data_IF_108309664746
#
_entry.id   IF_108309664746
#
_cell.length_a   1.000
_cell.length_b   1.000
_cell.length_c   1.000
_cell.angle_alpha   90.00
_cell.angle_beta   90.00
_cell.angle_gamma   90.00
#
_symmetry.space_group_name_H-M   'P 1'
#
loop_
_entity.id
_entity.type
_entity.pdbx_description
1 polymer ?
#
# COMPACT_ATOMS: atom_id res chain seq x y z
N UNK A 1 -2.21 -1.44 14.07
CA UNK A 1 -2.57 -2.56 13.62
C UNK A 1 -2.58 -2.36 12.25
N UNK A 2 -2.00 -3.27 11.47
CA UNK A 2 -2.22 -2.94 10.52
C UNK A 2 -3.50 -4.10 9.96
N UNK A 3 -4.13 -3.34 9.27
CA UNK A 3 -4.81 -3.01 8.38
C UNK A 3 -5.84 -4.65 9.03
N UNK A 4 -7.03 -4.69 9.20
CA UNK A 4 -7.56 -5.65 9.82
C UNK A 4 -8.83 -6.60 8.58
N UNK A 5 -7.62 -7.31 7.92
CA UNK A 5 -7.72 -8.48 7.56
C UNK A 5 -8.30 -9.46 8.51
N UNK A 6 -9.43 -9.91 8.92
CA UNK A 6 -9.98 -10.53 9.92
C UNK A 6 -8.95 -11.80 10.55
N UNK A 7 -8.75 -11.70 11.66
CA UNK A 7 -8.22 -12.61 12.31
C UNK A 7 -6.35 -12.97 12.06
N UNK A 8 -5.36 -12.40 12.63
CA UNK A 8 -4.53 -12.43 13.29
C UNK A 8 -3.49 -13.45 12.55
N UNK A 9 -3.01 -13.20 11.31
CA UNK A 9 -1.55 -13.17 10.28
C UNK A 9 -1.58 -12.12 9.39
N UNK A 10 -0.12 -11.39 9.60
CA UNK A 10 0.35 -10.84 8.64
C UNK A 10 1.03 -11.40 7.15
N UNK A 11 0.00 -11.56 6.44
CA UNK A 11 0.24 -13.20 5.93
C UNK A 11 0.70 -12.80 4.11
N UNK A 12 1.11 -11.89 4.22
CA UNK A 12 2.67 -11.74 2.88
C UNK A 12 3.51 -11.09 3.07
N UNK A 13 3.54 -10.73 4.87
CA UNK A 13 5.00 -9.58 4.75
C UNK A 13 6.02 -10.12 5.07
N UNK A 14 5.95 -11.16 5.09
CA UNK A 14 7.51 -12.16 5.00
C UNK A 14 7.26 -12.75 3.82
N UNK A 15 6.59 -13.25 2.98
CA UNK A 15 6.38 -12.93 1.75
C UNK A 15 7.18 -12.66 0.81
N UNK A 16 6.35 -10.98 0.60
CA UNK A 16 7.16 -9.90 0.03
C UNK A 16 8.32 -9.91 0.50
N UNK A 17 8.41 -9.61 1.70
CA UNK A 17 10.16 -8.98 2.50
C UNK A 17 11.31 -10.25 1.41
N UNK A 18 10.84 -12.05 1.61
CA UNK A 18 11.94 -12.68 1.23
C UNK A 18 12.45 -12.39 -0.77
N UNK A 19 10.81 -12.44 -1.12
CA UNK A 19 10.57 -12.22 -3.09
C UNK A 19 12.01 -10.82 -3.22
N UNK A 20 11.53 -9.49 -2.24
CA UNK A 20 11.99 -8.50 -2.18
C UNK A 20 13.24 -8.49 -2.28
N UNK A 21 13.44 -9.11 -1.28
CA UNK A 21 15.21 -8.95 -0.47
C UNK A 21 16.44 -10.53 -1.55
N UNK A 22 15.59 -11.12 -1.99
CA UNK A 22 16.56 -12.15 -2.94
C UNK A 22 16.64 -11.27 -4.01
N UNK A 23 15.32 -10.55 -4.62
CA UNK A 23 15.32 -9.26 -5.87
C UNK A 23 16.68 -8.50 -5.49
N UNK A 24 17.19 -8.00 -4.17
CA UNK A 24 17.62 -7.09 -3.86
C UNK A 24 19.46 -7.33 -3.64
N UNK A 25 19.17 -8.70 -3.22
CA UNK A 25 20.41 -9.21 -3.66
C UNK A 25 21.54 -9.50 -4.77
N UNK A 26 20.11 -10.16 -5.91
CA UNK A 26 20.68 -10.92 -7.45
C UNK A 26 21.03 -9.72 -8.53
N UNK A 27 20.30 -8.15 -7.89
CA UNK A 27 20.40 -7.32 -8.60
C UNK A 27 19.35 -7.00 -9.57
N UNK A 28 18.03 -8.39 -9.37
CA UNK A 28 16.94 -7.86 -9.88
C UNK A 28 16.07 -6.93 -9.51
N UNK A 29 15.52 -5.87 -10.65
CA UNK A 29 14.77 -5.08 -10.65
C UNK A 29 13.26 -4.92 -10.28
N UNK A 30 12.26 -6.28 -10.99
CA UNK A 30 11.35 -6.65 -11.10
C UNK A 30 10.65 -7.57 -10.21
N UNK A 31 10.19 -7.54 -8.99
CA UNK A 31 9.76 -8.56 -8.47
C UNK A 31 8.65 -8.77 -8.58
N UNK A 32 7.80 -9.98 -9.20
CA UNK A 32 6.18 -10.30 -9.32
C UNK A 32 5.69 -10.74 -8.54
N UNK A 33 4.92 -10.49 -7.81
CA UNK A 33 3.89 -11.20 -6.66
C UNK A 33 2.31 -11.38 -7.55
N UNK A 34 1.55 -12.57 -6.71
CA UNK A 34 0.13 -12.82 -7.68
C UNK A 34 -0.75 -12.01 -6.42
N UNK A 35 -1.31 -10.87 -6.82
CA UNK A 35 -2.43 -10.13 -5.85
C UNK A 35 -3.98 -10.14 -5.62
N UNK A 36 -4.74 -10.06 -4.89
CA UNK A 36 -5.55 -10.17 -4.83
C UNK A 36 -6.46 -11.26 -4.62
N UNK A 37 -5.70 -12.30 -4.86
CA UNK A 37 -6.16 -13.81 -4.45
C UNK A 37 -7.15 -14.28 -3.67
N UNK A 38 -8.35 -14.83 -4.00
CA UNK A 38 -9.05 -15.52 -3.08
C UNK A 38 -9.78 -14.66 -1.79
N UNK A 39 -10.34 -12.82 -2.14
CA UNK A 39 -10.50 -12.54 -1.46
C UNK A 39 -11.93 -12.69 -1.14
N UNK A 40 -12.70 -13.50 -2.30
CA UNK A 40 -14.09 -13.22 -2.29
C UNK A 40 -15.03 -12.08 -2.98
N UNK A 41 -15.96 -12.63 -3.08
CA UNK A 41 -17.13 -11.61 -4.44
C UNK A 41 -17.57 -10.07 -3.30
N UNK A 42 -17.79 -9.93 -1.86
CA UNK A 42 -17.72 -9.20 -1.47
C UNK A 42 -16.36 -8.17 -0.60
N UNK A 43 -15.84 -8.91 -1.66
CA UNK A 43 -14.48 -7.49 -0.54
C UNK A 43 -14.52 -6.21 -1.24
N UNK A 44 -14.50 -5.45 -0.26
CA UNK A 44 -14.78 -3.78 -0.74
C UNK A 44 -13.71 -3.51 -1.39
N UNK A 45 -13.87 -2.28 -2.44
CA UNK A 45 -13.20 -1.73 -3.74
C UNK A 45 -12.44 -0.78 -2.57
N UNK A 46 -12.57 -0.67 -1.42
CA UNK A 46 -11.86 0.11 0.12
C UNK A 46 -10.67 -0.06 0.16
N UNK A 47 -10.80 -1.89 0.04
CA UNK A 47 -9.84 -2.42 0.09
C UNK A 47 -8.56 -2.32 -1.32
N UNK A 48 -9.04 -2.42 -2.15
CA UNK A 48 -7.89 -3.04 -2.99
C UNK A 48 -6.72 -1.96 -3.38
N UNK A 49 -7.24 -0.70 -3.62
CA UNK A 49 -5.98 0.22 -3.62
C UNK A 49 -4.75 0.43 -2.63
N UNK A 50 -5.48 0.76 -1.26
CA UNK A 50 -4.34 0.78 -0.20
C UNK A 50 -3.60 -0.62 -0.17
N UNK A 51 -4.02 -2.14 -0.01
CA UNK A 51 -3.11 -2.86 -0.21
C UNK A 51 -2.84 -3.18 -1.79
N UNK A 52 -3.12 -2.62 -2.84
CA UNK A 52 -2.08 -2.46 -4.06
C UNK A 52 -0.88 -1.81 -3.63
N UNK A 53 -1.25 -0.22 -3.04
CA UNK A 53 0.31 0.28 -2.53
C UNK A 53 0.77 -0.23 -1.67
N UNK A 54 0.43 -1.04 -0.68
CA UNK A 54 1.36 -1.80 -0.04
C UNK A 54 2.10 -2.54 -0.13
N UNK A 55 1.22 -3.22 -1.24
CA UNK A 55 2.65 -4.44 -1.83
C UNK A 55 3.72 -3.87 -3.10
N UNK A 56 2.97 -2.83 -3.68
CA UNK A 56 4.11 -1.78 -4.02
C UNK A 56 5.56 -1.08 -3.27
N UNK A 57 5.04 -0.67 -1.94
CA UNK A 57 5.66 -0.46 -0.95
C UNK A 57 6.34 -1.56 -0.66
N UNK A 58 6.14 -2.70 -0.76
CA UNK A 58 7.20 -3.92 0.04
C UNK A 58 7.72 -4.46 -1.27
N UNK A 59 7.40 -3.03 -2.08
CA UNK A 59 8.97 -3.25 -3.65
C UNK A 59 8.36 -4.80 -4.47
N UNK A 60 7.28 -4.88 -4.10
CA UNK A 60 6.02 -6.15 -5.68
C UNK A 60 6.15 -4.91 -6.76
N UNK A 61 6.81 -5.36 -7.85
CA UNK A 61 7.04 -3.91 -8.75
C UNK A 61 6.55 -4.39 -10.07
N UNK A 62 6.09 -6.16 -10.23
CA UNK A 62 4.88 -6.85 -11.20
C UNK A 62 4.12 -7.46 -11.08
N UNK A 63 2.50 -6.67 -10.69
CA UNK A 63 1.94 -7.04 -10.02
C UNK A 63 0.76 -7.74 -10.96
N UNK A 64 0.25 -9.08 -10.67
CA UNK A 64 -0.40 -10.31 -11.11
C UNK A 64 -1.58 -9.77 -10.28
N UNK A 65 -2.80 -9.87 -10.56
CA UNK A 65 -4.42 -9.72 -10.04
C UNK A 65 -4.34 -11.33 -9.97
N UNK A 66 -4.89 -12.15 -9.30
CA UNK A 66 -5.97 -13.24 -9.35
C UNK A 66 -7.32 -12.86 -9.13
N UNK A 67 -7.75 -13.20 -10.50
CA UNK A 67 -7.72 -13.68 -11.50
C UNK A 67 -8.51 -12.82 -12.59
N UNK A 68 -8.34 -12.92 -13.83
CA UNK A 68 -9.27 -12.51 -14.40
C UNK A 68 -9.73 -13.58 -15.66
N UNK A 69 -10.88 -14.03 -14.96
CA UNK A 69 -11.86 -14.95 -15.54
C UNK A 69 -12.99 -14.73 -16.65
N UNK A 70 -12.33 -15.69 -17.77
CA UNK A 70 -12.95 -15.65 -19.18
C UNK A 70 -14.68 -16.18 -19.06
N UNK A 71 -15.20 -16.89 -18.04
CA UNK A 71 -16.57 -17.05 -17.98
C UNK A 71 -16.43 -17.13 -16.60
N UNK A 72 -17.65 -16.46 -15.93
CA UNK A 72 -18.22 -17.08 -14.62
C UNK A 72 -19.15 -18.25 -14.74
N UNK A 73 -19.57 -18.87 -15.63
CA UNK A 73 -20.59 -19.81 -15.65
C UNK A 73 -19.96 -21.10 -15.09
N UNK A 74 -21.49 -21.82 -14.16
CA UNK A 74 -21.27 -23.13 -13.91
C UNK A 74 -20.23 -22.92 -12.00
N UNK A 75 -18.85 -23.65 -12.13
CA UNK A 75 -18.43 -23.58 -11.08
C UNK A 75 -17.06 -22.51 -11.06
N UNK A 76 -17.26 -21.82 -12.20
CA UNK A 76 -16.10 -20.83 -12.55
C UNK A 76 -16.27 -19.91 -11.43
N UNK A 77 -17.78 -19.66 -11.21
CA UNK A 77 -17.86 -18.52 -10.32
C UNK A 77 -17.33 -18.70 -8.83
N UNK A 78 -17.35 -19.91 -7.92
CA UNK A 78 -16.78 -20.88 -7.24
C UNK A 78 -15.44 -21.00 -6.85
N UNK A 79 -14.77 -21.13 -8.21
CA UNK A 79 -13.41 -21.81 -8.24
C UNK A 79 -12.17 -21.13 -7.59
N UNK A 80 -12.08 -19.25 -7.64
CA UNK A 80 -11.31 -18.72 -6.78
C UNK A 80 -11.77 -17.02 -6.52
N UNK A 81 -12.48 -16.87 -6.44
CA UNK A 81 -13.82 -15.17 -6.31
C UNK A 81 -12.57 -14.12 -5.61
N UNK A 82 -12.48 -13.51 -6.13
CA UNK A 82 -13.70 -12.83 -7.17
C UNK A 82 -12.91 -12.91 -8.64
N UNK A 83 -13.09 -12.47 -9.75
CA UNK A 83 -12.83 -12.16 -10.83
C UNK A 83 -12.42 -10.26 -11.07
N UNK A 84 -11.73 -9.76 -11.56
CA UNK A 84 -11.10 -8.59 -11.91
C UNK A 84 -11.32 -7.70 -13.10
N UNK A 85 -12.25 -8.77 -13.79
CA UNK A 85 -12.32 -8.61 -15.15
C UNK A 85 -13.87 -8.02 -16.06
N UNK A 86 -14.02 -8.56 -17.09
CA UNK A 86 -15.07 -7.52 -17.27
C UNK A 86 -16.21 -7.73 -17.13
N UNK A 87 -16.63 -8.85 -16.02
CA UNK A 87 -18.16 -8.81 -15.31
C UNK A 87 -18.28 -7.79 -14.36
N UNK A 88 -17.09 -7.77 -13.72
CA UNK A 88 -16.57 -6.05 -12.29
C UNK A 88 -17.29 -5.02 -12.91
N UNK A 89 -18.00 -3.82 -12.52
CA UNK A 89 -19.00 -2.84 -12.89
C UNK A 89 -17.92 -1.61 -13.00
N UNK A 90 -16.67 -1.55 -11.96
CA UNK A 90 -16.00 -0.95 -12.08
C UNK A 90 -14.39 -1.48 -12.82
N UNK A 91 -14.43 -2.37 -13.77
CA UNK A 91 -13.37 -2.75 -14.77
C UNK A 91 -13.18 -1.48 -15.18
N UNK A 92 -13.88 -0.86 -16.44
CA UNK A 92 -13.83 0.63 -17.12
C UNK A 92 -12.41 1.16 -15.80
N UNK A 93 -12.97 1.46 -14.61
CA UNK A 93 -12.09 2.48 -14.14
C UNK A 93 -10.84 1.55 -13.79
N UNK A 94 -10.82 0.46 -13.16
CA UNK A 94 -9.82 -0.04 -13.13
C UNK A 94 -8.46 0.22 -14.09
N UNK A 95 -9.20 0.05 -15.38
CA UNK A 95 -8.37 0.12 -17.01
C UNK A 95 -7.65 1.88 -16.83
N UNK A 96 -8.18 2.71 -16.03
CA UNK A 96 -7.60 4.15 -15.93
C UNK A 96 -6.83 3.97 -14.90
N UNK A 97 -6.82 3.31 -13.72
CA UNK A 97 -6.47 3.05 -12.46
C UNK A 97 -4.52 2.78 -12.25
N UNK A 98 -4.51 1.19 -13.32
CA UNK A 98 -3.85 0.38 -13.50
C UNK A 98 -2.35 1.20 -13.96
N UNK A 99 -2.53 2.09 -14.90
CA UNK A 99 -1.38 2.75 -15.31
C UNK A 99 -0.78 3.89 -14.31
N UNK A 100 -1.48 4.44 -13.39
CA UNK A 100 -0.83 5.03 -12.32
C UNK A 100 -0.06 4.30 -11.04
N UNK A 101 -0.87 2.89 -10.92
CA UNK A 101 0.03 1.88 -9.81
C UNK A 101 1.20 1.36 -11.19
N UNK A 102 1.16 1.22 -12.32
CA UNK A 102 2.58 0.70 -13.07
C UNK A 102 3.49 2.28 -12.92
N UNK A 103 3.36 2.92 -12.85
CA UNK A 103 4.18 4.27 -13.03
C UNK A 103 4.76 3.97 -11.33
N UNK A 104 3.78 4.16 -10.14
CA UNK A 104 4.79 3.70 -8.95
C UNK A 104 5.29 2.74 -8.78
N UNK A 105 5.05 1.89 -9.36
CA UNK A 105 6.01 0.08 -9.49
C UNK A 105 7.04 0.23 -10.17
N UNK A 106 7.19 1.16 -11.42
CA UNK A 106 8.77 0.87 -12.01
C UNK A 106 9.55 2.02 -11.44
N UNK A 107 8.87 3.22 -10.85
CA UNK A 107 9.94 3.88 -9.77
C UNK A 107 10.46 3.07 -8.83
N UNK A 108 9.92 2.44 -8.12
CA UNK A 108 10.33 1.80 -7.05
C UNK A 108 11.51 0.37 -7.87
N UNK A 109 11.23 -0.18 -9.30
CA UNK A 109 12.19 -0.57 -9.97
C UNK A 109 13.13 -0.15 -10.35
N UNK A 110 13.01 1.14 -10.79
CA UNK A 110 14.79 2.00 -11.04
C UNK A 110 15.31 2.43 -9.76
N UNK A 111 14.99 1.76 -8.41
CA UNK A 111 15.84 1.71 -7.26
C UNK A 111 16.27 0.39 -6.57
N UNK A 112 17.03 0.59 -5.83
CA UNK A 112 18.06 -0.10 -5.24
C UNK A 112 18.04 -0.03 -3.73
N UNK A 113 17.80 -1.02 -2.45
CA UNK A 113 17.43 -1.31 -1.74
C UNK A 113 18.76 -0.46 -0.67
N UNK A 114 18.43 0.23 0.10
CA UNK A 114 19.25 0.77 1.24
C UNK A 114 19.61 -0.17 2.71
N UNK A 115 19.12 -1.09 2.61
CA UNK A 115 19.38 -2.28 3.56
C UNK A 115 20.84 -2.25 4.10
N UNK A 116 21.21 -2.12 5.20
CA UNK A 116 22.37 -2.80 5.89
C UNK A 116 22.03 -3.74 7.07
N UNK A 117 20.58 -4.08 7.30
CA UNK A 117 21.05 -4.77 8.46
C UNK A 117 20.36 -6.23 7.10
N UNK A 118 20.45 -7.41 8.29
CA UNK A 118 20.00 -8.75 7.51
C UNK A 118 19.20 -9.67 8.84
N UNK A 119 17.87 -9.82 8.57
CA UNK A 119 16.96 -10.87 9.54
C UNK A 119 16.83 -11.87 8.91
N UNK A 120 17.60 -13.51 9.89
CA UNK A 120 18.11 -14.90 9.20
C UNK A 120 16.69 -14.83 9.24
N UNK A 121 15.85 -15.97 8.09
CA UNK A 121 14.84 -16.62 8.72
C UNK A 121 15.46 -17.95 8.71
N UNK A 122 15.34 -18.65 10.19
CA UNK A 122 15.61 -20.06 10.56
C UNK A 122 15.01 -21.22 9.88
N UNK A 123 16.19 -22.46 9.61
CA UNK A 123 16.37 -22.93 8.68
C UNK A 123 14.94 -24.52 9.11
N UNK A 124 14.86 -24.53 10.08
CA UNK A 124 13.55 -25.17 10.76
C UNK A 124 12.47 -24.90 10.24
N UNK A 125 12.08 -23.36 10.02
CA UNK A 125 10.56 -22.90 9.65
C UNK A 125 10.38 -23.36 8.25
N UNK A 126 11.73 -23.71 7.27
CA UNK A 126 11.52 -23.96 5.87
C UNK A 126 10.98 -25.66 5.58
N UNK A 127 11.99 -26.60 6.53
CA UNK A 127 11.91 -27.72 6.83
C UNK A 127 10.51 -28.25 7.34
N UNK A 128 9.71 -27.21 7.88
CA UNK A 128 8.00 -27.55 8.31
C UNK A 128 7.68 -27.73 7.66
N UNK A 129 7.86 -26.48 6.28
CA UNK A 129 6.69 -26.48 4.89
C UNK A 129 6.65 -27.58 3.90
N UNK A 130 7.42 -28.42 4.11
CA UNK A 130 7.75 -29.57 3.39
C UNK A 130 6.27 -30.94 2.94
N UNK A 131 5.49 -30.89 3.57
CA UNK A 131 4.33 -31.34 3.51
C UNK A 131 4.37 -32.45 4.46
N UNK A 132 5.55 -33.10 5.22
CA UNK A 132 5.70 -34.55 5.74
C UNK A 132 5.02 -34.17 6.81
N UNK A 133 4.56 -32.94 7.65
CA UNK A 133 3.92 -32.78 8.60
C UNK A 133 2.54 -32.50 8.66
N UNK A 134 1.52 -32.88 7.41
CA UNK A 134 0.33 -32.64 7.21
C UNK A 134 -0.41 -33.78 8.41
N UNK A 135 -0.11 -34.69 9.07
CA UNK A 135 -0.08 -35.34 9.99
C UNK A 135 -0.04 -35.40 11.29
N UNK A 136 0.79 -34.47 11.90
CA UNK A 136 1.42 -33.97 13.11
C UNK A 136 0.38 -32.77 13.43
N UNK A 137 1.02 -32.79 15.06
CA UNK A 137 0.45 -32.09 15.94
C UNK A 137 1.22 -30.81 15.28
N UNK A 138 0.86 -29.47 15.76
CA UNK A 138 1.67 -28.26 15.69
C UNK A 138 2.44 -28.14 16.23
N UNK A 139 3.97 -28.03 15.74
CA UNK A 139 5.50 -28.15 16.72
C UNK A 139 4.91 -26.41 17.10
N UNK A 140 5.45 -26.46 18.93
CA UNK A 140 4.83 -25.39 19.70
C UNK A 140 6.54 -24.26 19.11
N UNK A 141 7.55 -25.03 19.24
CA UNK A 141 8.62 -24.73 18.77
C UNK A 141 8.86 -23.59 17.73
N UNK A 142 7.91 -24.53 16.75
CA UNK A 142 8.53 -23.79 15.36
C UNK A 142 7.27 -22.67 15.19
N UNK A 143 5.44 -22.67 15.87
CA UNK A 143 4.52 -21.82 16.15
C UNK A 143 5.33 -20.60 16.71
N UNK A 144 6.05 -20.73 17.65
CA UNK A 144 6.85 -19.22 18.66
C UNK A 144 8.05 -18.79 17.71
N UNK A 145 8.77 -19.50 16.94
CA UNK A 145 9.79 -18.93 16.40
C UNK A 145 9.56 -18.36 14.78
N UNK A 146 8.45 -18.94 14.41
CA UNK A 146 7.33 -18.10 13.38
C UNK A 146 6.60 -16.79 13.67
N UNK A 147 6.14 -16.79 14.56
CA UNK A 147 5.65 -15.32 15.38
C UNK A 147 6.84 -14.62 16.14
N UNK A 148 7.74 -15.49 16.75
CA UNK A 148 8.83 -14.41 16.81
C UNK A 148 9.74 -13.51 15.65
N UNK A 149 9.53 -14.05 14.37
CA UNK A 149 10.01 -13.44 12.95
C UNK A 149 9.31 -12.99 12.67
N UNK A 150 7.71 -13.08 12.34
CA UNK A 150 6.66 -12.09 12.25
C UNK A 150 6.92 -10.37 12.84
N UNK A 151 6.96 -10.49 14.66
CA UNK A 151 7.14 -9.64 15.42
C UNK A 151 8.30 -8.97 15.09
N UNK A 152 9.45 -9.53 14.72
CA UNK A 152 10.68 -8.91 14.52
C UNK A 152 10.56 -7.88 13.31
N UNK A 153 10.37 -8.83 12.32
CA UNK A 153 9.88 -7.60 10.65
C UNK A 153 8.90 -6.80 11.19
N UNK A 154 8.22 -6.73 11.63
CA UNK A 154 6.95 -5.91 12.49
C UNK A 154 7.90 -4.91 13.34
N UNK A 155 8.50 -5.00 14.03
CA UNK A 155 9.20 -4.28 15.41
C UNK A 155 10.50 -3.31 13.95
N UNK A 156 10.60 -4.00 13.89
CA UNK A 156 12.15 -3.06 12.21
C UNK A 156 11.53 -2.00 11.66
N UNK A 157 10.25 -2.37 10.98
CA UNK A 157 9.36 -1.70 10.39
C UNK A 157 8.89 0.13 10.96
N UNK A 158 8.04 -0.75 12.19
CA UNK A 158 7.87 0.49 13.23
C UNK A 158 8.84 1.48 13.42
N UNK A 159 10.53 1.00 13.41
CA UNK A 159 11.42 1.67 13.92
C UNK A 159 11.98 2.24 12.98
N UNK A 160 11.22 2.16 11.61
CA UNK A 160 11.99 2.70 10.24
C UNK A 160 13.93 1.74 9.90
N UNK A 161 13.42 0.59 10.48
CA UNK A 161 15.05 0.28 9.87
C UNK A 161 14.91 -0.21 8.67
N UNK A 162 15.58 0.11 7.80
CA UNK A 162 15.74 -0.89 6.30
C UNK A 162 16.04 -1.77 6.66
N UNK A 163 15.53 -3.34 6.13
CA UNK A 163 16.14 -4.66 6.42
C UNK A 163 15.99 -5.40 5.01
N UNK A 164 16.88 -6.57 4.77
CA UNK A 164 16.05 -7.52 4.10
C UNK A 164 16.45 -9.13 4.65
N UNK A 165 15.18 -9.84 4.21
CA UNK A 165 15.37 -11.08 5.19
C UNK A 165 16.12 -12.08 4.23
N UNK A 166 16.68 -13.01 4.92
CA UNK A 166 17.24 -14.65 4.13
C UNK A 166 17.40 -15.59 4.86
N UNK A 167 16.74 -16.98 4.62
CA UNK A 167 16.94 -17.82 4.68
C UNK A 167 18.41 -18.45 5.10
N UNK A 168 18.30 -18.91 6.30
CA UNK A 168 19.46 -19.44 6.82
C UNK A 168 20.51 -20.62 5.49
N UNK A 169 20.28 -21.79 5.10
CA UNK A 169 20.48 -22.22 4.22
C UNK A 169 21.58 -21.09 3.29
N UNK A 170 20.41 -20.40 2.50
CA UNK A 170 21.21 -19.29 1.19
C UNK A 170 22.13 -18.16 2.23
N UNK A 171 22.82 -18.41 3.53
CA UNK A 171 24.14 -17.58 4.13
C UNK A 171 25.31 -18.58 3.12
N UNK A 172 25.42 -19.81 2.97
CA UNK A 172 26.23 -20.10 2.66
C UNK A 172 26.53 -19.98 0.97
N UNK A 173 25.97 -18.73 0.12
CA UNK A 173 26.42 -18.51 -0.87
C UNK A 173 26.96 -16.56 -0.56
N UNK A 174 27.19 -16.47 0.56
CA UNK A 174 27.65 -15.44 1.20
C UNK A 174 29.07 -15.20 1.66
N UNK A 175 29.95 -14.16 1.74
CA UNK A 175 31.51 -14.15 2.23
C UNK A 175 31.36 -12.90 2.96
N UNK A 176 32.41 -12.67 4.46
CA UNK A 176 32.95 -12.18 5.39
C UNK A 176 33.92 -11.22 4.58
N UNK A 177 33.61 -9.88 4.63
CA UNK A 177 34.35 -8.71 4.17
C UNK A 177 34.91 -7.52 5.73
N UNK A 178 35.48 -8.08 6.31
CA UNK A 178 35.59 -7.95 7.84
C UNK A 178 34.74 -8.27 8.71
N UNK A 179 33.86 -6.76 9.48
CA UNK A 179 32.72 -6.68 10.11
C UNK A 179 31.31 -7.02 9.01
N UNK A 180 31.58 -7.07 7.70
CA UNK A 180 30.05 -6.99 6.72
C UNK A 180 30.32 -8.60 5.95
N UNK A 181 28.95 -8.74 5.92
CA UNK A 181 27.88 -9.70 5.19
C UNK A 181 28.05 -9.26 3.82
N UNK A 182 28.25 -9.76 3.05
CA UNK A 182 28.47 -9.75 1.61
C UNK A 182 27.42 -10.68 1.06
N UNK A 183 26.57 -10.19 0.21
CA UNK A 183 25.82 -11.28 -0.29
C UNK A 183 25.01 -10.40 -1.78
N UNK A 184 25.74 -10.90 -2.94
CA UNK A 184 25.62 -10.58 -4.41
C UNK A 184 25.39 -9.13 -4.17
N UNK A 185 24.76 -8.18 -4.38
CA UNK A 185 24.92 -6.94 -4.64
C UNK A 185 24.61 -6.10 -2.76
N UNK A 186 24.31 -6.91 -1.92
CA UNK A 186 24.14 -6.43 -0.93
C UNK A 186 25.12 -6.35 0.12
N UNK A 187 25.37 -5.98 1.09
CA UNK A 187 26.20 -5.73 2.47
C UNK A 187 25.77 -5.18 3.68
N UNK A 188 25.54 -6.30 4.30
CA UNK A 188 25.21 -5.82 6.28
C UNK A 188 26.01 -5.75 6.86
N UNK A 189 25.73 -4.95 7.98
CA UNK A 189 26.93 -4.51 8.46
C UNK A 189 26.05 -5.14 10.29
N UNK A 190 24.93 -5.20 10.39
CA UNK A 190 24.06 -5.90 11.45
C UNK A 190 23.61 -6.73 10.95
N UNK A 191 23.61 -8.25 11.62
CA UNK A 191 22.86 -9.46 11.63
C UNK A 191 22.15 -9.83 12.44
N UNK A 192 20.78 -10.30 12.25
CA UNK A 192 19.52 -10.61 13.39
C UNK A 192 19.44 -11.86 13.26
N UNK A 193 18.69 -12.46 14.35
CA UNK A 193 18.44 -13.89 14.17
C UNK A 193 17.58 -14.09 15.04
N UNK A 194 16.53 -14.49 15.20
CA UNK A 194 15.33 -14.54 16.36
C UNK A 194 15.87 -16.47 16.93
N UNK A 195 15.64 -16.23 18.36
CA UNK A 195 17.34 -16.99 18.85
C UNK A 195 15.78 -18.57 19.86
N UNK A 196 14.71 -18.69 19.23
CA UNK A 196 13.77 -19.26 19.68
C UNK A 196 14.57 -21.40 19.48
N UNK A 197 15.44 -21.17 18.30
CA UNK A 197 16.10 -22.32 18.28
C UNK A 197 17.36 -21.82 17.45
N UNK A 198 18.39 -22.58 17.75
CA UNK A 198 20.11 -22.51 16.92
C UNK A 198 20.09 -22.56 15.88
N UNK A 199 21.28 -21.61 15.65
CA UNK A 199 21.83 -21.26 13.76
C UNK A 199 22.09 -22.50 13.76
N UNK A 200 22.09 -23.37 12.72
CA UNK A 200 22.70 -24.49 11.74
C UNK A 200 24.50 -23.34 12.18
N UNK A 201 25.59 -25.26 12.69
CA UNK A 201 26.78 -25.01 13.02
C UNK A 201 27.84 -24.49 11.99
N UNK A 202 27.29 -24.53 10.64
CA UNK A 202 27.62 -23.57 9.39
C UNK A 202 27.81 -22.57 9.80
N UNK A 203 26.20 -21.94 9.38
CA UNK A 203 25.91 -20.54 9.61
C UNK A 203 26.87 -19.91 10.80
N UNK A 204 26.74 -20.45 12.10
CA UNK A 204 27.52 -19.49 13.38
C UNK A 204 28.88 -19.28 12.93
N UNK A 205 29.08 -20.25 12.20
CA UNK A 205 30.74 -20.57 12.15
C UNK A 205 31.24 -19.28 11.34
N UNK A 206 30.29 -18.95 10.20
CA UNK A 206 30.02 -18.05 9.00
C UNK A 206 30.07 -16.36 9.85
N UNK A 207 29.81 -16.54 10.68
CA UNK A 207 28.72 -15.15 11.43
C UNK A 207 29.92 -14.98 12.78
N UNK A 208 30.87 -16.06 12.88
CA UNK A 208 31.56 -15.72 14.12
C UNK A 208 32.23 -14.47 13.92
N UNK A 209 32.50 -13.52 15.09
CA UNK A 209 33.05 -11.91 15.13
C UNK A 209 32.70 -10.91 14.17
N UNK A 210 31.32 -11.39 13.74
CA UNK A 210 30.38 -10.09 13.46
C UNK A 210 29.41 -9.59 14.73
N UNK A 211 28.82 -8.56 14.49
CA UNK A 211 27.66 -8.10 15.40
C UNK A 211 26.46 -8.74 15.30
N UNK A 212 26.39 -9.70 15.71
CA UNK A 212 25.19 -10.40 15.58
C UNK A 212 23.71 -10.57 16.78
N UNK A 213 23.24 -9.87 16.32
CA UNK A 213 21.55 -9.38 17.62
C UNK A 213 20.46 -10.62 17.52
N UNK A 214 19.94 -10.53 18.64
CA UNK A 214 18.77 -11.18 18.68
C UNK A 214 17.24 -10.07 18.75
N UNK A 215 16.21 -10.95 18.50
CA UNK A 215 15.05 -10.15 18.62
C UNK A 215 14.26 -9.26 19.66
N UNK A 216 15.24 -9.95 20.63
CA UNK A 216 15.09 -9.06 22.29
C UNK A 216 16.30 -7.70 21.96
N UNK A 217 17.21 -7.43 21.04
CA UNK A 217 18.44 -6.67 21.62
C UNK A 217 18.67 -5.56 19.97
N UNK A 218 17.30 -5.08 19.64
CA UNK A 218 16.85 -4.53 18.81
C UNK A 218 17.47 -2.89 18.95
N UNK A 219 18.11 -2.41 20.59
CA UNK A 219 18.01 -0.95 20.85
C UNK A 219 19.41 -0.93 20.30
N UNK A 220 19.84 0.31 19.80
CA UNK A 220 21.00 0.56 19.01
C UNK A 220 21.04 0.15 17.44
N UNK A 221 19.93 -0.34 16.77
CA UNK A 221 20.33 -0.82 15.42
C UNK A 221 20.02 0.41 14.61
N UNK A 222 20.54 0.69 13.86
CA UNK A 222 20.46 2.14 12.83
C UNK A 222 18.99 2.16 11.96
N UNK A 223 18.33 2.90 12.75
CA UNK A 223 17.20 3.57 12.33
C UNK A 223 17.29 4.89 10.81
N UNK A 224 16.88 4.28 9.83
CA UNK A 224 17.23 5.86 8.98
C UNK A 224 16.46 6.39 9.42
N UNK A 225 15.35 7.00 9.87
CA UNK A 225 14.82 8.21 10.23
C UNK A 225 13.66 7.77 11.93
N UNK A 226 14.03 8.20 12.64
CA UNK A 226 13.60 8.06 14.29
C UNK A 226 12.35 9.07 14.15
N UNK A 227 11.33 9.16 13.51
CA UNK A 227 9.85 10.07 13.31
C UNK A 227 9.01 9.56 14.43
N UNK A 228 9.16 10.59 15.36
CA UNK A 228 7.81 10.33 16.52
C UNK A 228 6.31 10.28 16.09
N UNK A 229 5.52 9.43 16.36
CA UNK A 229 4.67 9.04 16.37
C UNK A 229 4.05 8.74 15.06
N UNK A 230 5.01 8.04 14.45
CA UNK A 230 4.87 7.21 13.13
C UNK A 230 5.59 6.08 12.79
N UNK A 231 4.81 4.97 14.15
CA UNK A 231 4.92 3.70 14.07
C UNK A 231 4.02 2.70 12.98
N UNK A 232 2.92 3.84 13.24
CA UNK A 232 1.87 2.72 11.44
C UNK A 232 2.55 3.72 10.14
N UNK A 233 3.30 4.61 10.27
CA UNK A 233 3.63 4.72 8.98
C UNK A 233 4.79 3.76 8.40
N UNK A 234 4.40 3.15 6.87
CA UNK A 234 5.16 2.39 6.27
C UNK A 234 6.48 3.30 5.74
N UNK A 235 7.35 2.94 5.87
CA UNK A 235 8.93 3.72 5.67
C UNK A 235 9.37 2.84 4.46
N UNK A 236 9.64 3.12 2.82
CA UNK A 236 10.74 2.07 2.52
C UNK A 236 11.96 2.95 2.26
N UNK A 237 13.25 2.77 2.44
CA UNK A 237 14.54 3.46 2.07
C UNK A 237 15.26 2.58 0.81
N UNK A 238 15.61 3.30 -0.31
CA UNK A 238 15.94 3.30 -1.20
C UNK A 238 16.66 4.32 -2.20
N UNK A 239 17.89 3.96 -2.63
CA UNK A 239 18.35 4.83 -3.69
C UNK A 239 18.29 4.93 -5.08
N UNK A 240 18.09 5.76 -5.46
CA UNK A 240 18.23 5.65 -7.35
C UNK A 240 19.49 5.57 -8.07
N UNK A 241 19.54 5.13 -8.99
CA UNK A 241 20.80 4.68 -9.98
C UNK A 241 21.89 5.88 -9.71
N UNK A 242 21.51 6.87 -9.62
CA UNK A 242 22.85 8.47 -9.86
C UNK A 242 22.61 8.75 -7.98
N UNK A 243 22.12 7.78 -7.20
CA UNK A 243 22.60 7.84 -5.57
C UNK A 243 21.53 8.82 -4.59
N UNK A 244 20.20 9.01 -5.55
CA UNK A 244 19.55 10.19 -5.06
C UNK A 244 18.46 9.22 -4.28
N UNK A 245 18.11 10.06 -2.80
CA UNK A 245 17.73 9.41 -2.10
C UNK A 245 15.99 8.99 -2.35
N UNK A 246 15.50 8.00 -2.16
CA UNK A 246 14.03 7.60 -2.46
C UNK A 246 13.18 6.98 -1.15
N UNK A 247 12.31 7.99 -0.51
CA UNK A 247 11.54 7.30 0.48
C UNK A 247 10.29 6.81 0.34
N UNK A 248 9.75 5.94 0.46
CA UNK A 248 8.12 5.77 0.12
C UNK A 248 7.92 5.66 1.40
N UNK A 249 6.55 6.26 1.20
CA UNK A 249 5.36 6.71 2.62
C UNK A 249 4.31 5.95 2.62
N UNK A 250 3.44 5.11 3.26
CA UNK A 250 2.23 4.63 3.21
C UNK A 250 1.84 4.97 4.93
N UNK A 251 0.56 5.71 4.97
CA UNK A 251 -0.19 5.83 6.21
C UNK A 251 -0.89 4.57 6.58
N UNK A 252 -0.21 3.46 7.05
CA UNK A 252 -0.98 2.39 7.57
C UNK A 252 -1.87 2.07 8.75
N UNK A 253 -2.31 3.42 9.04
CA UNK A 253 -2.51 3.59 10.67
C UNK A 253 -4.54 3.35 10.35
N UNK A 254 -5.14 3.64 9.76
CA UNK A 254 -6.74 3.77 9.40
C UNK A 254 -7.31 4.74 10.03
N UNK A 255 -6.22 5.84 9.81
CA UNK A 255 -7.24 6.86 10.44
C UNK A 255 -6.12 8.36 9.82
N UNK A 256 -6.42 9.63 9.82
CA UNK A 256 -5.21 10.77 9.18
C UNK A 256 -4.14 10.71 10.18
N UNK A 257 -3.36 10.83 10.00
CA UNK A 257 -1.32 10.96 10.75
C UNK A 257 -1.03 12.00 10.90
N UNK A 258 -1.16 12.80 11.73
CA UNK A 258 -0.31 14.20 11.66
C UNK A 258 1.30 13.76 11.79
N UNK A 259 2.31 14.18 10.97
CA UNK A 259 4.09 14.20 10.77
C UNK A 259 4.37 15.55 11.29
N UNK A 260 5.21 15.33 11.92
CA UNK A 260 6.10 16.47 12.30
C UNK A 260 7.40 15.99 12.41
N UNK A 261 8.29 16.74 11.99
CA UNK A 261 9.64 16.73 12.37
C UNK A 261 10.67 16.67 11.19
N UNK A 262 12.11 16.73 11.19
CA UNK A 262 12.70 16.75 9.92
C UNK A 262 12.87 15.00 9.54
N UNK A 263 13.20 15.47 7.74
CA UNK A 263 13.61 14.55 6.84
C UNK A 263 14.99 14.05 6.72
N UNK A 264 14.73 12.48 6.66
CA UNK A 264 15.77 11.60 7.19
C UNK A 264 17.26 12.24 6.36
N UNK A 265 17.18 13.06 4.85
CA UNK A 265 17.99 13.21 4.20
C UNK A 265 18.47 14.65 4.17
N UNK A 266 17.94 15.70 4.98
CA UNK A 266 18.02 17.08 4.52
C UNK A 266 17.03 17.82 3.53
N UNK A 267 16.97 18.80 2.78
CA UNK A 267 16.37 18.67 1.87
C UNK A 267 16.07 18.14 0.43
N UNK A 268 14.19 17.73 0.66
CA UNK A 268 13.84 17.02 0.54
C UNK A 268 12.46 17.35 -0.39
N UNK A 269 11.89 16.60 -1.56
CA UNK A 269 10.56 17.21 -1.95
C UNK A 269 9.43 15.74 -1.94
N UNK A 270 8.18 16.41 -0.98
CA UNK A 270 7.50 15.88 -1.14
C UNK A 270 6.62 15.45 -2.57
N UNK A 271 6.64 14.61 -2.57
CA UNK A 271 5.83 14.28 -4.02
C UNK A 271 4.92 12.89 -4.08
N UNK A 272 3.83 13.03 -4.77
CA UNK A 272 2.34 12.49 -4.92
C UNK A 272 2.44 11.65 -6.17
N UNK A 273 2.75 10.05 -6.09
CA UNK A 273 2.77 9.11 -7.14
C UNK A 273 1.86 9.26 -7.72
N UNK A 274 0.67 9.54 -7.09
CA UNK A 274 -0.55 9.43 -7.73
C UNK A 274 -0.94 10.22 -9.14
N UNK A 275 -0.63 11.51 -8.55
CA UNK A 275 -1.08 12.47 -9.54
C UNK A 275 0.34 12.90 -10.34
N UNK A 276 1.43 12.41 -10.12
CA UNK A 276 2.97 13.17 -10.61
C UNK A 276 3.19 14.51 -10.21
N UNK A 277 3.25 15.09 -9.15
CA UNK A 277 3.77 16.53 -8.75
C UNK A 277 4.01 16.23 -7.26
N UNK A 278 5.23 17.45 -7.84
CA UNK A 278 5.49 17.42 -6.09
C UNK A 278 4.88 18.84 -5.32
N UNK A 279 4.55 18.10 -4.11
CA UNK A 279 3.47 19.17 -3.35
C UNK A 279 4.36 19.97 -2.60
N UNK A 280 5.59 19.62 -1.91
CA UNK A 280 6.21 20.77 -1.54
C UNK A 280 7.85 20.17 -1.28
N UNK A 281 8.78 21.53 -0.96
CA UNK A 281 10.19 21.02 -0.62
C UNK A 281 10.46 21.91 0.04
N UNK A 282 11.63 21.15 1.28
CA UNK A 282 11.84 21.83 2.26
C UNK A 282 12.62 20.26 2.55
N UNK A 283 13.18 20.91 4.42
CA UNK A 283 14.33 19.74 5.15
C UNK A 283 13.29 19.31 6.09
N UNK A 284 11.99 19.59 6.58
CA UNK A 284 10.94 19.01 7.43
C UNK A 284 9.62 19.15 6.74
N UNK A 285 8.37 18.22 7.17
CA UNK A 285 7.41 18.33 7.23
C UNK A 285 6.72 20.13 7.23
N UNK A 286 5.99 20.30 6.37
CA UNK A 286 5.51 21.92 6.72
C UNK A 286 4.04 21.92 7.57
N UNK A 287 3.95 22.50 8.33
CA UNK A 287 2.63 23.49 9.22
C UNK A 287 1.62 22.92 8.86
N UNK A 288 1.12 21.60 9.38
CA UNK A 288 -0.67 21.27 9.00
C UNK A 288 -0.29 20.04 8.58
N UNK A 289 0.70 19.70 8.29
CA UNK A 289 0.68 18.33 7.44
C UNK A 289 0.05 17.33 8.40
N UNK A 290 -0.75 16.72 7.31
CA UNK A 290 -1.81 15.66 7.66
C UNK A 290 -1.70 14.31 6.83
N UNK A 291 -1.21 13.10 6.99
CA UNK A 291 -1.33 12.22 5.69
C UNK A 291 -2.64 12.03 6.37
N UNK A 292 -3.67 11.74 5.08
CA UNK A 292 -5.07 10.87 5.56
C UNK A 292 -4.48 9.22 5.46
N UNK A 293 -5.68 8.31 5.68
CA UNK A 293 -5.35 6.77 5.98
C UNK A 293 -5.08 6.35 4.26
N UNK A 294 -3.96 5.25 4.53
CA UNK A 294 -4.16 4.20 2.92
C UNK A 294 -3.18 5.37 1.81
N UNK A 295 -3.30 6.77 2.44
CA UNK A 295 -3.07 7.50 1.03
C UNK A 295 -0.79 7.12 1.22
N UNK A 296 -0.72 7.72 0.11
CA UNK A 296 1.37 7.48 -0.20
C UNK A 296 2.02 8.62 -0.35
N UNK A 297 3.22 8.59 -0.25
CA UNK A 297 3.64 10.01 -0.97
C UNK A 297 5.45 9.15 -0.97
N UNK A 298 6.16 9.77 -1.62
CA UNK A 298 7.60 9.66 -2.06
C UNK A 298 8.11 11.03 -1.48
N UNK A 299 9.16 10.71 -0.70
CA UNK A 299 10.28 11.94 -0.29
C UNK A 299 11.33 11.43 -1.05
N UNK A 300 11.76 12.57 -2.25
CA UNK A 300 12.99 12.39 -3.28
C UNK A 300 13.94 13.59 -3.12
N UNK A 301 15.36 13.61 -3.68
CA UNK A 301 15.70 14.92 -3.98
C UNK A 301 15.60 15.44 -4.95
N UNK A 302 14.68 14.87 -6.27
CA UNK A 302 15.01 15.44 -7.76
C UNK A 302 13.55 16.53 -7.73
N UNK A 303 13.90 17.48 -8.11
CA UNK A 303 12.95 18.35 -9.01
C UNK A 303 11.27 17.65 -9.67
N UNK A 304 10.21 17.66 -9.50
CA UNK A 304 9.60 17.30 -10.49
C UNK A 304 9.11 18.16 -11.44
N UNK A 305 8.62 17.88 -12.73
CA UNK A 305 8.12 18.98 -13.58
C UNK A 305 6.75 19.45 -13.16
N UNK A 306 5.79 18.71 -12.80
CA UNK A 306 4.62 19.09 -11.98
C UNK A 306 4.90 19.43 -10.55
N UNK A 307 4.18 20.60 -10.27
CA UNK A 307 3.72 21.51 -9.17
C UNK A 307 2.51 21.41 -8.96
N UNK A 308 2.26 21.45 -7.51
CA UNK A 308 0.73 21.78 -6.66
C UNK A 308 1.33 22.06 -5.35
N UNK A 309 0.54 23.92 -5.27
CA UNK A 309 0.76 23.87 -4.23
C UNK A 309 0.34 23.15 -3.05
N UNK A 310 1.02 22.81 -1.86
CA UNK A 310 0.84 22.57 -0.69
C UNK A 310 -0.08 22.58 -0.50
N UNK A 311 -0.59 23.92 -0.29
CA UNK A 311 -2.22 24.14 0.15
C UNK A 311 -3.25 23.64 -0.17
N UNK A 312 -2.72 23.40 -1.68
CA UNK A 312 -4.23 22.83 -2.72
C UNK A 312 -4.00 21.21 -2.15
N UNK A 313 -3.20 20.56 -2.20
CA UNK A 313 -3.25 18.98 -1.53
C UNK A 313 -3.62 18.76 -0.69
N UNK A 314 -4.18 17.08 -0.57
CA UNK A 314 -5.06 16.30 0.29
C UNK A 314 -4.22 16.54 1.87
N UNK A 315 -2.90 16.57 1.41
CA UNK A 315 -2.39 16.37 2.68
C UNK A 315 -1.65 17.91 3.62
N UNK A 316 -2.52 18.89 3.23
CA UNK A 316 -2.65 19.95 3.79
C UNK A 316 -4.38 20.47 4.62
N UNK A 317 -3.72 20.20 6.01
CA UNK A 317 -4.45 20.51 6.92
C UNK A 317 -5.17 22.10 7.45
N UNK A 318 -6.14 22.49 6.27
CA UNK A 318 -6.42 23.98 6.06
C UNK A 318 -7.45 23.95 7.34
N UNK A 319 -8.04 25.11 7.72
CA UNK A 319 -8.93 25.31 8.64
C UNK A 319 -10.38 26.00 7.52
N UNK A 320 -10.84 24.93 6.79
CA UNK A 320 -11.48 25.07 5.78
C UNK A 320 -13.20 23.95 6.08
N UNK A 321 -14.20 25.22 5.72
CA UNK A 321 -15.79 24.30 6.10
C UNK A 321 -16.39 23.67 4.79
N UNK A 322 -16.05 22.13 5.19
CA UNK A 322 -16.53 21.21 4.01
C UNK A 322 -18.02 21.68 4.08
N UNK A 323 -18.96 22.06 3.03
CA UNK A 323 -20.02 22.30 2.23
C UNK A 323 -20.30 21.11 1.20
N UNK A 324 -21.40 20.23 1.75
CA UNK A 324 -21.98 19.35 0.09
C UNK A 324 -22.19 19.94 -0.60
N UNK A 325 -22.27 19.46 -1.52
CA UNK A 325 -22.65 19.78 -3.35
C UNK A 325 -23.75 19.61 -3.52
N UNK A 326 -24.69 20.24 -4.40
CA UNK A 326 -25.99 20.12 -4.96
C UNK A 326 -26.05 19.15 -6.02
N UNK A 327 -26.38 18.06 -5.53
CA UNK A 327 -27.08 16.67 -6.78
C UNK A 327 -28.00 17.00 -7.45
N UNK A 328 -27.82 17.77 -8.98
CA UNK A 328 -28.89 17.63 -9.95
C UNK A 328 -29.29 16.63 -10.21
N UNK A 329 -29.07 15.39 -10.28
CA UNK A 329 -29.45 14.62 -10.56
C UNK A 329 -28.77 12.94 -10.32
N UNK A 330 -30.06 12.43 -9.96
CA UNK A 330 -29.81 10.97 -9.22
C UNK A 330 -29.68 9.84 -10.37
N UNK A 331 -29.48 8.60 -9.85
CA UNK A 331 -29.38 7.74 -11.13
C UNK A 331 -30.87 6.78 -10.63
N UNK A 332 -31.32 6.53 -12.07
CA UNK A 332 -33.07 6.14 -12.18
C UNK A 332 -33.10 5.59 -11.22
N UNK A 333 -34.33 6.02 -10.24
CA UNK A 333 -34.81 5.07 -8.88
C UNK A 333 -34.09 5.17 -7.47
N UNK A 334 -33.54 5.97 -7.44
CA UNK A 334 -32.26 6.40 -6.74
C UNK A 334 -33.20 7.55 -6.00
N UNK A 335 -32.96 7.93 -4.64
CA UNK A 335 -34.23 8.72 -4.03
C UNK A 335 -32.87 9.56 -2.92
N UNK A 336 -32.01 9.01 -2.64
CA UNK A 336 -31.12 9.60 -1.95
C UNK A 336 -30.03 9.46 -1.92
N UNK A 337 -28.75 9.93 -1.61
CA UNK A 337 -27.22 9.69 -1.02
C UNK A 337 -27.30 8.71 0.28
N UNK A 338 -26.43 7.37 0.07
CA UNK A 338 -26.39 6.70 0.92
C UNK A 338 -26.79 5.53 0.54
N UNK A 339 -26.61 3.97 1.74
CA UNK A 339 -27.03 3.06 0.77
C UNK A 339 -28.33 3.13 -0.11
N UNK A 340 -27.98 2.17 -1.35
CA UNK A 340 -28.72 1.66 -2.38
C UNK A 340 -29.93 0.32 -2.25
N UNK A 341 -29.26 -0.34 -1.30
CA UNK A 341 -29.74 -1.55 -1.15
C UNK A 341 -31.42 -1.50 -0.54
N UNK A 342 -31.28 -0.49 0.50
CA UNK A 342 -32.83 -0.50 1.15
C UNK A 342 -33.63 0.52 -0.16
N UNK A 343 -33.45 1.14 -0.56
CA UNK A 343 -33.78 1.98 -1.96
C UNK A 343 -34.01 0.72 -2.93
N UNK A 344 -33.91 -0.66 -3.62
CA UNK A 344 -34.65 -1.48 -4.23
C UNK A 344 -33.38 -2.30 -5.13
N UNK A 345 -32.19 -1.96 -4.67
CA UNK A 345 -30.67 -1.82 -5.45
C UNK A 345 -29.90 -3.43 -4.60
N UNK A 346 -30.92 -3.90 -3.83
CA UNK A 346 -30.37 -5.17 -3.39
C UNK A 346 -30.70 -6.67 -5.17
N UNK A 347 -29.31 -7.12 -4.77
CA UNK A 347 -29.07 -8.30 -6.20
C UNK A 347 -28.27 -6.78 -7.63
N UNK A 348 -28.36 -6.07 -7.55
CA UNK A 348 -27.54 -5.18 -8.28
C UNK A 348 -26.50 -4.54 -8.24
N UNK A 349 -25.99 -4.98 -9.29
CA UNK A 349 -24.40 -4.48 -9.94
C UNK A 349 -24.48 -3.68 -11.46
N UNK A 350 -23.70 -2.21 -11.10
CA UNK A 350 -23.48 -1.70 -12.53
C UNK A 350 -22.59 -0.49 -11.89
N UNK A 351 -22.93 0.51 -13.04
CA UNK A 351 -22.44 1.79 -12.74
C UNK A 351 -23.53 2.77 -12.86
N UNK A 352 -23.98 3.58 -11.85
CA UNK A 352 -24.97 4.40 -11.31
C UNK A 352 -23.97 5.88 -11.46
N UNK A 353 -24.74 6.60 -12.54
CA UNK A 353 -24.29 7.99 -12.18
C UNK A 353 -24.81 9.42 -11.80
N UNK A 354 -24.31 10.18 -11.30
CA UNK A 354 -25.05 11.48 -10.59
C UNK A 354 -24.15 12.69 -11.06
N UNK A 355 -25.05 13.63 -11.06
CA UNK A 355 -24.80 14.91 -11.83
C UNK A 355 -24.58 15.87 -10.40
N UNK A 356 -23.72 16.60 -10.24
CA UNK A 356 -23.61 17.97 -8.84
C UNK A 356 -23.52 18.89 -9.43
N UNK A 357 -23.31 19.51 -8.98
CA UNK A 357 -22.93 21.71 -8.95
C UNK A 357 -22.58 21.84 -7.90
N UNK A 358 -21.35 22.82 -7.78
CA UNK A 358 -21.02 23.57 -7.03
C UNK A 358 -20.49 24.92 -7.38
N UNK A 359 -20.59 26.24 -6.74
CA UNK A 359 -20.30 27.48 -6.54
C UNK A 359 -18.77 27.63 -6.67
N UNK A 360 -17.68 28.53 -7.03
CA UNK A 360 -16.85 29.02 -6.99
C UNK A 360 -15.03 27.92 -7.69
N UNK A 361 -14.58 28.56 -6.68
CA UNK A 361 -13.11 28.15 -6.64
C UNK A 361 -12.47 27.24 -5.64
N UNK A 362 -12.82 25.59 -5.13
CA UNK A 362 -13.01 24.65 -4.33
C UNK A 362 -11.31 24.19 -4.62
N UNK A 363 -10.95 23.94 -3.08
CA UNK A 363 -9.88 23.37 -3.36
C UNK A 363 -9.78 22.16 -3.37
N UNK A 364 -10.36 21.07 -2.51
CA UNK A 364 -10.63 20.14 -2.62
C UNK A 364 -12.05 19.04 -2.75
N UNK A 365 -12.17 18.48 -3.77
CA UNK A 365 -13.72 17.40 -3.46
C UNK A 365 -13.20 16.36 -2.77
N UNK A 366 -14.31 15.86 -1.98
CA UNK A 366 -14.58 14.67 -0.98
C UNK A 366 -15.36 13.59 -1.11
N UNK A 367 -14.98 12.31 -1.66
CA UNK A 367 -16.17 11.70 -1.53
C UNK A 367 -16.31 11.04 -0.86
N UNK A 368 -17.32 10.29 0.23
CA UNK A 368 -17.67 9.23 0.70
C UNK A 368 -18.31 8.33 0.02
N UNK A 369 -18.18 7.05 0.13
CA UNK A 369 -19.19 5.69 -0.57
C UNK A 369 -18.85 4.68 0.35
N UNK A 370 -19.66 3.68 0.05
CA UNK A 370 -19.64 2.33 0.13
C UNK A 370 -19.59 1.37 -0.76
N UNK A 371 -18.96 0.54 -0.78
CA UNK A 371 -18.96 -0.63 -1.49
C UNK A 371 -18.34 -0.27 -2.50
N UNK A 372 -17.99 0.50 -3.09
CA UNK A 372 -17.50 1.07 -4.33
C UNK A 372 -16.59 1.51 -5.07
N UNK A 373 -16.18 1.56 -6.32
CA UNK A 373 -15.41 2.45 -6.64
C UNK A 373 -15.80 4.34 -7.62
N UNK A 374 -15.30 5.23 -7.48
CA UNK A 374 -16.32 6.36 -8.74
C UNK A 374 -15.35 6.88 -9.32
N UNK A 375 -15.92 7.52 -10.79
CA UNK A 375 -14.61 8.08 -11.66
C UNK A 375 -15.49 9.43 -11.31
N UNK A 376 -14.67 10.24 -10.97
CA UNK A 376 -15.10 11.53 -11.24
C UNK A 376 -14.92 13.18 -12.05
N UNK A 377 -15.57 13.74 -13.04
CA UNK A 377 -14.99 14.58 -13.83
C UNK A 377 -15.38 15.62 -13.17
N UNK A 378 -14.98 17.16 -13.47
CA UNK A 378 -15.17 18.13 -12.79
C UNK A 378 -15.44 19.00 -14.27
N UNK A 379 -16.11 19.46 -14.80
CA UNK A 379 -16.65 20.41 -15.89
C UNK A 379 -16.08 19.27 -17.00
N UNK A 380 -15.46 19.86 -18.27
CA UNK A 380 -15.31 19.20 -19.24
C UNK A 380 -13.26 18.76 -18.92
N UNK A 381 -13.17 18.60 -18.01
CA UNK A 381 -12.27 18.17 -17.09
C UNK A 381 -11.84 16.83 -17.19
N UNK A 382 -10.50 16.48 -17.69
CA UNK A 382 -10.33 14.41 -17.26
C UNK A 382 -10.93 13.78 -16.40
N UNK A 383 -11.46 12.83 -16.39
CA UNK A 383 -12.01 12.11 -14.90
C UNK A 383 -10.76 11.27 -14.06
N UNK A 384 -10.95 11.59 -12.96
CA UNK A 384 -10.21 10.80 -11.41
C UNK A 384 -10.99 9.88 -11.26
N UNK A 385 -10.37 8.74 -10.78
CA UNK A 385 -10.92 7.69 -10.28
C UNK A 385 -10.53 7.10 -8.66
N UNK A 386 -11.57 7.29 -7.91
CA UNK A 386 -11.36 7.32 -6.39
C UNK A 386 -12.09 5.51 -5.98
N UNK A 387 -11.04 4.81 -5.14
CA UNK A 387 -11.52 3.75 -4.12
C UNK A 387 -11.95 3.62 -3.48
N UNK A 388 -13.53 3.48 -2.56
CA UNK A 388 -13.45 3.48 -1.37
C UNK A 388 -13.49 4.75 -0.62
N UNK A 389 -14.01 5.77 -1.10
CA UNK A 389 -13.75 7.11 -0.73
C UNK A 389 -12.66 7.84 -1.04
N UNK A 390 -12.50 8.91 -0.50
CA UNK A 390 -11.02 9.76 -0.91
C UNK A 390 -11.25 11.22 -1.23
N UNK A 391 -10.03 11.87 -1.24
CA UNK A 391 -10.38 13.59 -1.79
C UNK A 391 -9.23 14.06 -2.82
N UNK A 392 -10.17 14.48 -4.03
CA UNK A 392 -9.61 14.83 -4.96
C UNK A 392 -9.05 16.57 -4.82
N UNK A 393 -7.96 16.96 -5.11
CA UNK A 393 -7.35 18.35 -5.54
C UNK A 393 -8.28 19.06 -6.63
N UNK A 394 -8.54 20.36 -6.48
CA UNK A 394 -9.66 20.77 -7.24
C UNK A 394 -8.66 21.59 -8.27
N UNK A 395 -7.37 21.91 -7.76
CA UNK A 395 -6.53 23.07 -8.63
C UNK A 395 -6.56 22.92 -9.90
N UNK A 396 -6.53 24.22 -10.47
CA UNK A 396 -7.09 24.51 -11.94
C UNK A 396 -8.14 23.76 -12.76
N UNK A 397 -8.70 23.05 -11.93
CA UNK A 397 -10.20 22.50 -12.52
C UNK A 397 -11.72 23.02 -12.06
N UNK A 398 -11.62 23.76 -11.45
CA UNK A 398 -12.68 24.97 -11.04
C UNK A 398 -12.58 26.52 -11.92
N UNK A 399 -13.96 26.47 -12.01
CA UNK A 399 -13.89 28.28 -12.66
C UNK A 399 -14.81 28.91 -11.45
N UNK A 400 -14.56 30.23 -11.65
CA UNK A 400 -15.19 31.29 -10.21
C UNK A 400 -16.96 31.20 -9.96
N UNK A 401 -17.49 30.50 -11.53
CA UNK A 401 -18.89 30.33 -11.56
C UNK A 401 -19.51 28.64 -11.16
N UNK A 402 -20.13 28.46 -11.20
CA UNK A 402 -21.01 27.26 -11.41
C UNK A 402 -20.14 26.58 -12.13
N UNK A 403 -19.54 25.13 -11.50
CA UNK A 403 -18.92 24.03 -11.72
C UNK A 403 -19.70 22.62 -11.63
N UNK A 404 -19.61 21.72 -12.71
CA UNK A 404 -20.53 20.68 -13.23
C UNK A 404 -19.39 19.69 -12.12
N UNK A 405 -20.21 18.72 -12.05
CA UNK A 405 -19.67 16.90 -11.40
C UNK A 405 -20.28 16.28 -12.27
N UNK A 406 -20.14 15.59 -12.87
CA UNK A 406 -20.20 13.21 -13.18
C UNK A 406 -19.12 12.58 -12.56
N UNK A 407 -20.42 12.43 -11.82
CA UNK A 407 -19.75 11.06 -10.97
C UNK A 407 -20.75 9.80 -11.39
N UNK A 408 -19.62 9.05 -11.68
CA UNK A 408 -20.09 7.56 -12.45
C UNK A 408 -19.58 6.52 -11.05
N UNK A 409 -20.34 6.27 -9.93
CA UNK A 409 -20.25 5.59 -9.56
C UNK A 409 -20.47 3.99 -9.64
N UNK A 410 -19.18 3.09 -9.49
CA UNK A 410 -19.50 1.53 -9.49
C UNK A 410 -19.33 0.84 -8.35
N UNK A 411 -20.80 -0.05 -8.54
CA UNK A 411 -20.25 -1.05 -7.06
C UNK A 411 -19.63 -2.75 -7.47
N UNK A 412 -19.62 -3.41 -7.11
CA UNK A 412 -18.79 -4.94 -7.67
C UNK A 412 -19.94 -5.66 -7.55
N UNK A 413 -19.55 -6.63 -8.59
CA UNK A 413 -20.17 -8.33 -8.98
C UNK A 413 -20.33 -8.99 -7.69
N UNK A 414 -19.91 -8.56 -6.22
CA UNK A 414 -20.58 -9.27 -5.04
C UNK A 414 -21.77 -9.31 -4.64
N UNK A 415 -22.40 -7.96 -5.42
CA UNK A 415 -24.10 -7.75 -5.51
C UNK A 415 -24.91 -8.76 -6.17
N UNK A 416 -23.97 -9.28 -7.18
CA UNK A 416 -24.44 -10.31 -7.94
C UNK A 416 -24.42 -11.60 -7.83
N UNK A 417 -23.06 -12.24 -7.29
CA UNK A 417 -22.41 -13.43 -7.17
C UNK A 417 -22.12 -13.91 -5.86
N UNK A 418 -22.39 -12.85 -4.84
CA UNK A 418 -21.81 -12.88 -3.20
C UNK A 418 -23.30 -12.30 -2.47
N UNK A 419 -23.00 -12.12 -1.33
CA UNK A 419 -24.12 -11.45 -0.49
C UNK A 419 -24.94 -10.13 -1.52
N UNK A 420 -26.37 -10.06 -1.80
CA UNK A 420 -26.91 -9.56 -2.77
C UNK A 420 -27.44 -8.39 -1.61
N UNK A 421 -27.39 -8.50 -0.68
CA UNK A 421 -27.13 -7.06 0.49
C UNK A 421 -26.41 -6.83 0.78
N UNK A 422 -25.11 -7.25 0.36
CA UNK A 422 -24.07 -6.00 0.88
C UNK A 422 -24.11 -4.32 0.82
N UNK A 423 -23.93 -3.87 1.28
CA UNK A 423 -24.52 -2.67 1.42
C UNK A 423 -23.52 -1.67 -0.04
N UNK A 424 -24.20 -0.43 -0.43
CA UNK A 424 -23.01 0.16 -1.50
C UNK A 424 -24.12 1.44 -2.14
N UNK A 425 -22.85 2.24 -1.78
CA UNK A 425 -23.96 4.01 -2.54
C UNK A 425 -22.80 4.88 -2.14
N UNK A 426 -23.25 6.23 -2.73
CA UNK A 426 -22.55 7.11 -2.22
C UNK A 426 -22.86 8.06 -1.61
N UNK A 427 -22.26 7.96 -0.23
CA UNK A 427 -22.24 8.29 1.07
C UNK A 427 -22.71 10.39 1.04
N UNK A 428 -21.69 10.61 0.38
CA UNK A 428 -21.45 11.78 0.59
C UNK A 428 -20.52 12.47 -0.39
N UNK A 429 -21.41 14.07 -0.91
CA UNK A 429 -19.65 14.55 -1.71
C UNK A 429 -19.58 16.48 -1.39
N UNK A 430 -18.79 16.42 -0.90
CA UNK A 430 -18.84 17.65 -0.06
C UNK A 430 -17.07 18.72 -1.08
N UNK A 431 -17.10 19.79 -0.78
CA UNK A 431 -15.79 20.80 -1.57
C UNK A 431 -15.45 21.26 -0.02
N UNK A 432 -14.73 22.12 -0.14
CA UNK A 432 -14.07 22.73 0.71
C UNK A 432 -12.94 23.86 0.04
#
# INVERSE_FOLDING_TARGET
RLLPCGLERCYPLNAYKTASSAANRSGVRQVSSEIWTYLGWNMPPEFLEPQTLFEIGMSQTLLTPHACYFTLDGEAEQDCPPSYFIQQPFWPMLKKKLPVWTRLAERFAATKSSAETLVIVPAALLEYQNGDSLTGKPDAALNAMDLALQNLILELMRRHVEFDVMDEPLLANTRRDGTRLIAGEMSYTTVIYPTVLPLQPESAMLLRGMELRTEKELDGIHSLWPLANAEELLTVFRKADDGSDFVYLQNLSGRELPLSGAFPFGVQTLYDPLRECAIFTGDAFPENFVMPAGCVLLLQTHEAEKQMPFADSEFCKAVSTARPVRITSYPDGVSSLGDMVPQGFSGKAGIFEYCAEFEGRERLLTLRMTGGVAEVSVNDGEPEVVWGGGTLPLAGKCTEGTNRLLIRFANTAGNLYGDKNAPFGLDSVTVE
#
